data_IF_975433487398
#
_entry.id   IF_975433487398
#
_cell.length_a   1.000
_cell.length_b   1.000
_cell.length_c   1.000
_cell.angle_alpha   90.00
_cell.angle_beta   90.00
_cell.angle_gamma   90.00
#
_symmetry.space_group_name_H-M   'P 1'
#
loop_
_entity.id
_entity.type
_entity.pdbx_description
1 polymer ?
#
# COMPACT_ATOMS: atom_id res chain seq x y z
N UNK A 1 3.87 -12.41 -8.55
CA UNK A 1 3.64 -11.94 -10.40
C UNK A 1 2.52 -10.98 -10.35
N UNK A 2 3.00 -10.14 -11.68
CA UNK A 2 2.28 -9.47 -11.66
C UNK A 2 0.84 -10.22 -12.95
N UNK A 3 -0.13 -9.57 -13.30
CA UNK A 3 -1.65 -10.07 -13.79
C UNK A 3 -1.04 -9.56 -15.37
N UNK A 4 -1.28 -11.16 -16.14
CA UNK A 4 -0.96 -11.24 -17.44
C UNK A 4 -1.59 -10.08 -18.31
N UNK A 5 -0.86 -9.57 -19.11
CA UNK A 5 -1.41 -8.67 -20.10
C UNK A 5 -1.77 -7.37 -19.07
N UNK A 6 -1.72 -7.39 -18.09
CA UNK A 6 -2.11 -6.18 -17.36
C UNK A 6 -0.83 -5.63 -16.05
N UNK A 7 -0.20 -5.63 -16.71
CA UNK A 7 0.98 -4.68 -15.68
C UNK A 7 0.70 -4.00 -14.92
N UNK A 8 1.10 -3.58 -13.41
CA UNK A 8 1.41 -3.06 -12.63
C UNK A 8 -0.58 -2.28 -12.54
N UNK A 9 -1.70 -3.15 -12.70
CA UNK A 9 -2.79 -3.47 -12.42
C UNK A 9 -3.14 -3.54 -11.15
N UNK A 10 -2.22 -4.52 -10.60
CA UNK A 10 -2.15 -5.29 -9.15
C UNK A 10 -1.84 -3.98 -8.31
N UNK A 11 -0.43 -3.52 -8.73
CA UNK A 11 -0.48 -2.03 -7.53
C UNK A 11 -1.14 -1.16 -7.49
N UNK A 12 -1.81 -0.12 -9.13
CA UNK A 12 -2.97 0.35 -8.75
C UNK A 12 -4.13 0.24 -7.81
N UNK A 13 -4.33 -1.12 -7.89
CA UNK A 13 -5.71 -1.26 -6.85
C UNK A 13 -5.42 -1.52 -5.63
N UNK A 14 -4.23 -2.03 -5.47
CA UNK A 14 -3.69 -1.91 -3.74
C UNK A 14 -3.77 -0.15 -3.12
N UNK A 15 -3.00 0.88 -4.41
CA UNK A 15 -2.89 2.32 -4.07
C UNK A 15 -4.28 2.86 -3.73
N UNK A 16 -5.50 2.33 -4.90
CA UNK A 16 -6.69 3.01 -4.35
C UNK A 16 -7.65 2.56 -3.57
N UNK A 17 -6.38 0.95 -2.75
CA UNK A 17 -7.87 0.81 -1.43
C UNK A 17 -6.60 1.08 -0.43
N UNK A 18 -5.63 1.54 -0.85
CA UNK A 18 -4.41 2.43 0.36
C UNK A 18 -5.35 3.17 0.94
N UNK A 19 -5.75 4.84 -0.50
CA UNK A 19 -5.92 5.82 -0.25
C UNK A 19 -7.27 5.53 0.73
N UNK A 20 -8.41 4.71 0.21
CA UNK A 20 -9.50 4.44 0.91
C UNK A 20 -9.64 4.34 2.24
N UNK A 21 -8.75 3.46 2.85
CA UNK A 21 -8.11 3.28 4.21
C UNK A 21 -7.54 4.46 4.74
N UNK A 22 -7.38 5.11 4.20
CA UNK A 22 -6.56 6.97 4.57
C UNK A 22 -5.12 6.92 4.82
N UNK A 23 -4.72 5.84 4.15
CA UNK A 23 -2.76 5.90 3.82
C UNK A 23 -2.53 6.23 2.34
N UNK A 24 -1.45 6.89 2.15
CA UNK A 24 -0.55 7.14 1.03
C UNK A 24 0.39 6.37 0.57
N UNK A 25 0.53 5.36 -0.47
CA UNK A 25 1.81 4.58 -0.67
C UNK A 25 2.36 4.92 -2.18
N UNK A 26 3.37 4.87 -2.52
CA UNK A 26 3.74 5.09 -3.67
C UNK A 26 3.97 3.52 -4.54
N UNK A 27 3.80 3.62 -5.58
CA UNK A 27 3.71 2.88 -6.71
C UNK A 27 4.95 2.58 -7.60
N UNK A 28 5.36 1.14 -7.87
CA UNK A 28 6.08 1.31 -9.38
C UNK A 28 5.82 -0.11 -9.86
N UNK A 29 5.11 -0.25 -10.73
CA UNK A 29 4.77 -1.53 -11.13
C UNK A 29 3.47 -1.88 -9.70
N UNK A 30 3.84 -3.52 -9.82
CA UNK A 30 3.64 -4.17 -8.48
C UNK A 30 4.49 -3.82 -7.48
N UNK A 31 5.46 -2.88 -7.30
CA UNK A 31 6.45 -2.62 -5.56
C UNK A 31 5.69 -1.92 -4.90
N UNK A 32 5.36 -2.09 -4.11
CA UNK A 32 4.62 -0.55 -2.92
C UNK A 32 5.93 -0.01 -2.19
N UNK A 33 6.15 1.34 -2.17
CA UNK A 33 7.20 1.64 -0.99
C UNK A 33 6.25 2.97 -0.35
N UNK A 34 6.89 2.42 0.44
CA UNK A 34 6.19 3.21 1.82
C UNK A 34 7.36 4.25 3.02
N UNK A 35 6.99 5.68 3.11
CA UNK A 35 8.05 6.30 3.75
C UNK A 35 7.47 7.53 4.23
N UNK A 36 7.46 6.90 5.82
CA UNK A 36 6.85 7.94 6.82
C UNK A 36 7.39 9.15 7.09
N UNK A 37 7.08 9.98 7.69
CA UNK A 37 7.69 11.46 7.88
C UNK A 37 8.83 11.03 9.23
N UNK A 38 9.68 11.84 9.04
CA UNK A 38 10.98 11.73 10.12
C UNK A 38 10.79 12.24 11.37
N UNK A 39 9.28 12.52 11.50
CA UNK A 39 8.96 13.01 12.85
C UNK A 39 7.71 11.79 13.49
N UNK A 40 7.06 11.19 12.80
CA UNK A 40 6.13 10.19 12.96
C UNK A 40 6.71 9.18 14.22
N UNK A 41 5.70 9.09 15.15
CA UNK A 41 5.61 7.81 15.93
C UNK A 41 5.81 6.75 16.16
N UNK A 42 6.51 5.53 16.58
CA UNK A 42 6.54 4.21 16.70
C UNK A 42 5.18 3.81 16.41
N UNK A 43 4.01 4.42 17.21
CA UNK A 43 2.65 4.21 17.25
C UNK A 43 1.86 4.28 15.84
N UNK A 44 2.34 5.38 15.14
CA UNK A 44 1.92 5.81 13.74
C UNK A 44 2.38 4.81 12.50
N UNK A 45 3.83 4.10 12.63
CA UNK A 45 4.60 3.39 11.59
C UNK A 45 3.75 2.13 12.25
N UNK A 46 3.12 2.35 13.33
CA UNK A 46 2.56 0.72 13.48
C UNK A 46 1.41 0.63 13.08
N UNK A 47 0.30 2.11 12.93
CA UNK A 47 -1.28 2.48 12.44
C UNK A 47 -0.86 2.12 11.13
N UNK A 48 0.07 2.74 10.31
CA UNK A 48 0.58 2.42 8.77
C UNK A 48 0.70 1.38 8.71
N UNK A 49 1.32 0.17 9.09
CA UNK A 49 1.54 -1.14 8.86
C UNK A 49 0.46 -1.89 8.76
N UNK A 50 -0.37 -1.88 10.15
CA UNK A 50 -1.83 -2.10 9.76
C UNK A 50 -3.17 -2.26 9.24
N UNK A 51 -2.99 -0.97 8.47
CA UNK A 51 -3.91 -0.24 7.70
C UNK A 51 -3.46 -1.43 6.56
N UNK A 52 -2.15 -1.25 5.64
CA UNK A 52 -1.70 -1.82 5.04
C UNK A 52 -1.68 -3.46 5.01
N UNK A 53 -1.60 -3.91 5.97
CA UNK A 53 -1.72 -5.14 6.06
C UNK A 53 -3.45 -5.67 6.01
N UNK A 54 -4.09 -5.06 6.46
CA UNK A 54 -5.86 -5.14 6.19
C UNK A 54 -5.72 -4.76 4.63
N UNK A 55 -5.13 -3.79 4.04
CA UNK A 55 -5.22 -3.82 2.07
C UNK A 55 -4.89 -5.00 1.63
N UNK A 56 -3.73 -6.08 2.04
CA UNK A 56 -3.60 -6.91 1.27
C UNK A 56 -4.02 -8.05 2.08
N UNK A 57 -4.75 -8.21 2.64
CA UNK A 57 -5.62 -9.63 3.27
C UNK A 57 -6.98 -9.25 2.19
N UNK A 58 -7.55 -8.51 1.67
CA UNK A 58 -8.83 -7.90 0.87
C UNK A 58 -8.07 -8.54 -0.49
N UNK A 59 -6.96 -8.09 -0.89
CA UNK A 59 -6.55 -8.38 -1.51
C UNK A 59 -6.20 -9.50 -2.44
N UNK A 60 -5.76 -10.19 -1.14
CA UNK A 60 -5.64 -12.12 -1.63
C UNK A 60 -6.06 -12.72 -0.38
#
# INVERSE_FOLDING_TARGET
>A
EPIPGKPGLRGMQILESCIEHGILVRITGDTIAMGPPFIASSEEVQSLVEIFAKVLKKAF
#
